data_IF_615329908546
#
_entry.id   IF_615329908546
#
_cell.length_a   1.000
_cell.length_b   1.000
_cell.length_c   1.000
_cell.angle_alpha   90.00
_cell.angle_beta   90.00
_cell.angle_gamma   90.00
#
_symmetry.space_group_name_H-M   'P 1'
#
loop_
_entity.id
_entity.type
_entity.pdbx_description
1 polymer ?
#
# COMPACT_ATOMS: atom_id res chain seq x y z
N UNK A 1 6.76 7.15 15.97
CA UNK A 1 5.07 5.77 16.29
C UNK A 1 4.84 6.53 14.51
N UNK A 2 4.43 5.54 13.65
CA UNK A 2 3.45 6.23 12.84
C UNK A 2 2.14 6.10 13.01
N UNK A 3 1.69 7.10 12.10
CA UNK A 3 0.40 7.66 11.31
C UNK A 3 -0.07 7.21 10.17
N UNK A 4 -1.21 7.08 10.77
CA UNK A 4 -1.75 6.85 9.07
C UNK A 4 -3.07 8.17 8.85
N UNK A 5 -2.73 9.19 7.59
CA UNK A 5 -3.28 10.17 7.79
C UNK A 5 -4.18 10.48 6.45
N UNK A 6 -5.44 11.02 6.08
CA UNK A 6 -5.67 11.62 4.85
C UNK A 6 -4.77 12.80 4.12
N UNK A 7 -4.86 12.37 3.10
CA UNK A 7 -4.51 13.61 1.86
C UNK A 7 -5.47 14.54 2.05
N UNK A 8 -4.89 15.76 2.43
CA UNK A 8 -5.55 17.34 2.23
C UNK A 8 -4.44 18.23 1.85
N UNK A 9 -5.70 19.16 1.65
CA UNK A 9 -4.64 21.00 0.93
C UNK A 9 -3.45 21.06 1.73
N UNK A 10 -3.29 20.92 2.84
CA UNK A 10 -2.28 21.11 3.66
C UNK A 10 -0.97 20.15 3.56
N UNK A 11 -1.47 18.84 3.21
CA UNK A 11 -0.14 17.76 3.41
C UNK A 11 0.54 17.38 1.94
N UNK A 12 -0.75 17.34 1.07
CA UNK A 12 -0.29 17.01 -0.37
C UNK A 12 0.72 17.28 -1.00
N UNK A 13 1.39 18.49 -1.13
CA UNK A 13 2.53 18.54 -1.65
C UNK A 13 3.75 18.04 -0.82
N UNK A 14 3.71 17.90 0.36
CA UNK A 14 4.82 16.85 0.93
C UNK A 14 4.97 15.51 0.19
N UNK A 15 3.51 14.35 0.40
CA UNK A 15 3.29 13.71 -0.56
C UNK A 15 4.02 13.71 -1.75
N UNK A 16 3.51 14.85 -2.92
CA UNK A 16 4.28 14.94 -3.78
C UNK A 16 5.38 15.01 -3.84
N UNK A 17 6.61 15.21 -3.01
CA UNK A 17 7.93 15.37 -2.66
C UNK A 17 8.27 13.85 -2.35
N UNK A 18 7.70 12.95 -2.69
CA UNK A 18 8.39 11.75 -1.64
C UNK A 18 8.74 11.32 -3.54
N UNK A 19 10.26 10.16 -2.97
CA UNK A 19 10.94 9.70 -3.94
C UNK A 19 11.25 8.12 -3.32
N UNK A 20 11.15 7.04 -4.37
CA UNK A 20 11.96 5.84 -4.24
C UNK A 20 13.15 5.91 -5.33
N UNK A 21 13.40 5.15 -5.18
CA UNK A 21 14.59 4.39 -6.30
C UNK A 21 14.43 4.39 -7.08
N UNK A 22 15.31 4.59 -8.54
CA UNK A 22 15.04 4.13 -9.74
C UNK A 22 14.80 2.36 -9.90
N UNK A 23 15.15 2.06 -9.32
CA UNK A 23 14.74 0.48 -9.36
C UNK A 23 13.69 -0.11 -8.85
N UNK A 24 13.01 1.14 -7.96
CA UNK A 24 11.52 1.14 -7.58
C UNK A 24 10.61 1.67 -8.49
N UNK A 25 10.69 2.45 -8.85
CA UNK A 25 10.21 3.25 -9.85
C UNK A 25 9.38 2.52 -10.66
N UNK A 26 9.88 1.19 -10.71
CA UNK A 26 8.97 0.45 -11.82
C UNK A 26 8.13 -0.62 -11.44
N UNK A 27 8.07 -0.55 -10.06
CA UNK A 27 7.17 -1.01 -9.38
C UNK A 27 5.79 -0.64 -8.59
N UNK A 28 6.09 0.23 -8.74
CA UNK A 28 5.40 1.94 -8.36
C UNK A 28 4.59 2.85 -9.39
N UNK A 29 3.57 3.23 -9.13
CA UNK A 29 3.02 4.76 -9.73
C UNK A 29 4.01 6.06 -8.64
N UNK A 30 3.95 6.88 -9.38
CA UNK A 30 4.47 8.37 -8.83
C UNK A 30 3.70 8.59 -7.90
N UNK A 31 3.96 9.77 -7.08
CA UNK A 31 2.80 10.27 -6.06
C UNK A 31 1.92 11.09 -6.16
N UNK A 32 1.86 11.63 -7.48
CA UNK A 32 1.03 12.56 -7.80
C UNK A 32 0.15 11.48 -8.78
N UNK A 33 0.25 10.40 -9.20
CA UNK A 33 -0.35 9.19 -10.01
C UNK A 33 -1.21 8.33 -8.65
N UNK A 34 -0.58 8.23 -7.45
CA UNK A 34 -1.31 7.76 -6.32
C UNK A 34 -2.55 8.44 -6.33
N UNK A 35 -2.05 9.86 -5.96
CA UNK A 35 -3.29 10.81 -5.47
C UNK A 35 -4.13 10.66 -6.72
N UNK A 36 -3.97 10.93 -7.97
CA UNK A 36 -4.63 10.56 -9.13
C UNK A 36 -5.83 9.53 -8.85
N UNK A 37 -5.26 8.38 -8.85
CA UNK A 37 -5.91 7.42 -8.43
C UNK A 37 -6.43 7.16 -7.41
N UNK A 38 -6.62 7.78 -6.30
CA UNK A 38 -7.49 7.76 -5.00
C UNK A 38 -8.99 8.58 -5.61
N UNK A 39 -8.92 9.67 -6.56
CA UNK A 39 -10.08 10.40 -7.01
C UNK A 39 -10.59 9.48 -8.35
N UNK A 40 -9.94 9.07 -9.32
CA UNK A 40 -10.26 7.66 -10.13
C UNK A 40 -11.00 6.67 -9.83
N UNK A 41 -10.67 6.03 -8.37
CA UNK A 41 -11.43 4.82 -8.33
C UNK A 41 -12.17 5.06 -6.78
N UNK A 42 -12.34 6.61 -6.48
CA UNK A 42 -13.48 6.94 -5.87
C UNK A 42 -14.63 6.14 -5.31
N UNK A 43 -15.59 5.68 -6.50
CA UNK A 43 -16.43 4.94 -6.15
C UNK A 43 -16.50 3.29 -5.70
N UNK A 44 -14.75 3.17 -5.01
CA UNK A 44 -14.49 1.77 -4.93
C UNK A 44 -13.76 2.21 -3.69
N UNK A 45 -14.19 2.95 -2.98
CA UNK A 45 -13.86 3.76 -1.93
C UNK A 45 -12.29 4.05 -1.46
N UNK A 46 -11.79 4.35 -2.59
CA UNK A 46 -10.59 4.52 -2.93
C UNK A 46 -10.02 5.32 -1.76
N UNK A 47 -8.68 5.15 -1.27
CA UNK A 47 -8.10 6.48 0.07
C UNK A 47 -6.48 6.78 -0.17
N UNK A 48 -6.16 7.44 0.08
CA UNK A 48 -4.95 8.14 -0.04
C UNK A 48 -4.54 8.12 1.24
N UNK A 49 -3.74 7.76 1.80
CA UNK A 49 -3.62 7.73 3.35
C UNK A 49 -1.60 8.13 3.29
N UNK A 50 -1.53 9.06 3.80
CA UNK A 50 0.08 9.71 4.22
C UNK A 50 0.59 8.86 5.20
N UNK A 51 1.71 8.27 5.32
CA UNK A 51 2.27 7.44 6.65
C UNK A 51 3.18 8.56 6.71
N UNK A 52 3.45 9.12 8.19
CA UNK A 52 3.65 9.95 8.75
C UNK A 52 4.32 9.22 10.57
N UNK A 53 5.83 9.81 10.37
CA UNK A 53 6.73 9.74 11.74
C UNK A 53 6.74 10.91 12.05
N UNK A 54 6.54 11.26 13.74
CA UNK A 54 6.64 12.32 14.24
C UNK A 54 6.55 13.52 13.68
N UNK A 55 5.37 13.62 12.44
CA UNK A 55 4.80 14.82 11.92
C UNK A 55 5.25 15.21 10.39
N UNK A 56 6.44 14.11 10.05
CA UNK A 56 7.21 13.76 8.82
C UNK A 56 5.82 13.13 8.04
N UNK A 57 5.78 13.59 6.92
CA UNK A 57 5.08 12.45 5.85
C UNK A 57 6.74 11.69 5.17
N UNK A 58 6.60 10.26 6.04
CA UNK A 58 7.62 9.46 4.79
C UNK A 58 7.41 9.05 4.05
N UNK A 59 5.78 8.58 3.48
CA UNK A 59 5.69 7.42 3.15
C UNK A 59 4.02 7.78 2.33
N UNK A 60 3.76 6.91 1.56
CA UNK A 60 2.64 6.87 1.00
C UNK A 60 1.54 5.58 0.99
N UNK A 61 0.13 5.43 0.87
CA UNK A 61 -0.43 4.43 0.87
C UNK A 61 -1.60 4.65 0.15
N UNK A 62 -2.19 3.54 -0.73
CA UNK A 62 -3.12 3.90 -1.74
C UNK A 62 -4.54 2.11 -1.14
N UNK A 63 -5.54 2.55 -0.90
CA UNK A 63 -6.12 0.93 -0.32
C UNK A 63 -7.46 1.52 -0.66
N UNK A 64 -8.25 0.58 -1.67
CA UNK A 64 -9.46 0.91 -2.26
C UNK A 64 -10.53 -0.54 -2.28
N UNK A 65 -11.82 -0.37 -2.21
CA UNK A 65 -12.29 -1.93 -2.49
C UNK A 65 -12.12 -2.47 -3.71
N UNK A 66 -12.05 -4.30 -3.41
CA UNK A 66 -11.83 -4.73 -4.83
C UNK A 66 -13.21 -6.05 -4.76
N UNK A 67 -14.30 -5.66 -5.81
CA UNK A 67 -15.74 -6.59 -5.78
C UNK A 67 -15.00 -7.51 -6.96
N UNK A 68 -14.02 -8.76 -6.07
CA UNK A 68 -14.01 -10.15 -6.93
C UNK A 68 -14.70 -10.98 -5.69
N UNK A 69 -14.14 -12.01 -6.02
CA UNK A 69 -14.62 -13.45 -4.78
C UNK A 69 -13.36 -14.02 -4.51
N UNK A 70 -13.35 -14.31 -2.93
CA UNK A 70 -13.70 -13.28 -2.48
C UNK A 70 -13.72 -11.55 -2.22
N UNK A 71 -14.58 -10.82 -2.23
CA UNK A 71 -14.35 -9.44 -1.49
C UNK A 71 -13.39 -8.72 -0.72
N UNK A 72 -12.52 -7.93 -0.84
CA UNK A 72 -11.78 -7.90 0.16
C UNK A 72 -11.04 -6.39 -0.30
N UNK A 73 -9.94 -6.09 0.73
CA UNK A 73 -9.45 -4.98 0.31
C UNK A 73 -8.37 -4.81 -0.58
N UNK A 74 -8.06 -4.01 -1.39
CA UNK A 74 -6.72 -4.35 -2.60
C UNK A 74 -5.62 -2.89 -1.78
N UNK A 75 -4.80 -3.48 -1.58
CA UNK A 75 -3.74 -2.38 -1.09
C UNK A 75 -2.87 -2.30 -2.66
N UNK A 76 -2.98 -1.10 -3.03
CA UNK A 76 -2.71 -0.79 -4.89
C UNK A 76 -1.79 -0.66 -4.63
N UNK A 77 -0.93 1.18 -3.75
CA UNK A 77 0.08 0.97 -3.88
C UNK A 77 0.72 1.30 -2.55
N UNK A 78 1.76 1.23 -2.12
CA UNK A 78 2.44 1.29 -0.44
C UNK A 78 3.92 1.62 -1.13
N UNK A 79 4.39 2.60 -0.27
CA UNK A 79 5.87 3.11 -0.44
C UNK A 79 6.02 4.25 0.51
N UNK A 80 7.54 3.87 0.88
CA UNK A 80 8.08 4.36 1.94
C UNK A 80 9.30 5.24 1.32
N UNK A 81 9.58 6.49 1.18
CA UNK A 81 10.41 7.21 1.01
C UNK A 81 11.96 6.79 0.94
N UNK A 82 12.63 6.78 -0.12
CA UNK A 82 13.66 6.09 -0.16
C UNK A 82 14.96 6.90 1.03
N UNK A 83 14.94 7.70 1.80
CA UNK A 83 15.20 8.75 2.73
C UNK A 83 15.31 7.49 4.17
N UNK A 84 13.75 7.07 4.31
CA UNK A 84 13.47 6.36 5.64
C UNK A 84 13.01 4.79 5.26
N UNK A 85 13.62 4.29 4.24
CA UNK A 85 13.58 2.94 4.05
C UNK A 85 14.84 2.53 4.81
N UNK A 86 15.06 0.97 5.37
CA UNK A 86 15.49 -0.28 6.00
C UNK A 86 15.44 0.31 7.30
N UNK A 87 14.55 0.92 7.20
CA UNK A 87 14.49 1.35 9.24
C UNK A 87 12.81 0.92 10.13
N UNK A 88 12.44 -0.16 9.35
CA UNK A 88 11.33 -0.67 10.06
C UNK A 88 10.00 -0.06 9.80
N UNK A 89 10.25 1.05 9.22
CA UNK A 89 9.06 1.93 9.17
C UNK A 89 8.08 1.00 8.29
N UNK A 90 8.80 0.72 6.79
CA UNK A 90 7.13 0.14 6.14
C UNK A 90 6.64 -0.88 6.52
N UNK A 91 7.48 -2.04 7.42
CA UNK A 91 6.50 -2.84 8.47
C UNK A 91 5.40 -2.30 9.26
N UNK A 92 6.19 -1.37 10.19
CA UNK A 92 5.18 -0.83 11.45
C UNK A 92 3.82 0.21 10.13
N UNK A 93 4.08 0.37 9.42
CA UNK A 93 2.81 1.24 8.64
C UNK A 93 2.10 0.34 8.18
N UNK A 94 2.22 -0.58 7.43
CA UNK A 94 1.88 -1.71 7.09
C UNK A 94 0.66 -2.74 8.17
N UNK A 95 1.17 -2.56 9.38
CA UNK A 95 0.96 -3.48 10.55
C UNK A 95 -0.29 -2.28 11.23
N UNK A 96 0.24 -0.95 11.24
CA UNK A 96 -0.64 0.09 11.37
C UNK A 96 -2.18 0.23 10.30
N UNK A 97 -1.87 -0.31 8.88
CA UNK A 97 -2.93 -0.16 7.77
C UNK A 97 -3.93 -1.51 8.38
N UNK A 98 -3.45 -2.35 8.64
CA UNK A 98 -4.07 -4.12 8.61
C UNK A 98 -4.99 -3.68 10.18
N UNK A 99 -4.08 -3.09 11.20
CA UNK A 99 -5.20 -2.72 12.08
C UNK A 99 -6.23 -1.50 11.74
N UNK A 100 -5.86 -0.83 11.63
CA UNK A 100 -7.13 0.40 10.98
C UNK A 100 -8.46 -0.67 9.58
N UNK A 101 -7.55 -1.47 9.14
CA UNK A 101 -8.68 -2.01 8.06
C UNK A 101 -9.42 -3.09 9.03
N UNK A 102 -8.61 -4.06 9.67
CA UNK A 102 -9.29 -4.62 10.61
C UNK A 102 -10.47 -4.65 11.44
N UNK A 103 -10.51 -2.94 12.25
CA UNK A 103 -10.90 -2.36 13.35
C UNK A 103 -12.26 -1.86 12.24
N UNK A 104 -11.86 -1.40 10.95
CA UNK A 104 -13.19 -0.97 10.08
C UNK A 104 -14.01 -2.31 9.71
N UNK A 105 -13.85 -3.26 9.33
CA UNK A 105 -14.59 -5.14 9.66
C UNK A 105 -15.50 -5.06 8.25
N UNK A 106 -14.69 -4.25 7.19
CA UNK A 106 -15.82 -4.43 5.90
C UNK A 106 -15.48 -5.79 5.28
N UNK A 107 -14.31 -6.06 5.34
CA UNK A 107 -13.66 -7.41 4.72
C UNK A 107 -13.00 -8.48 5.80
N UNK A 108 -12.83 -9.52 4.87
CA UNK A 108 -11.93 -10.45 5.91
C UNK A 108 -10.64 -10.37 5.52
N UNK A 109 -10.40 -9.83 4.33
CA UNK A 109 -8.55 -10.00 4.07
C UNK A 109 -7.91 -8.96 3.30
N UNK A 110 -7.29 -8.58 2.71
CA UNK A 110 -6.71 -7.76 1.91
C UNK A 110 -5.81 -8.59 0.88
N UNK A 111 -5.84 -7.88 -0.11
CA UNK A 111 -5.02 -8.31 -1.10
C UNK A 111 -3.83 -7.39 -1.81
N UNK A 112 -2.60 -7.77 -2.27
CA UNK A 112 -2.20 -7.06 -2.76
C UNK A 112 -1.13 -7.90 -3.70
N UNK A 113 -0.61 -7.12 -4.58
CA UNK A 113 -0.19 -7.62 -6.11
C UNK A 113 1.07 -7.10 -6.22
N UNK A 114 2.65 -7.69 -6.27
CA UNK A 114 3.71 -7.62 -6.21
C UNK A 114 4.06 -8.02 -6.93
N UNK A 115 5.33 -7.17 -8.02
CA UNK A 115 6.10 -7.67 -8.82
C UNK A 115 7.18 -8.71 -7.91
N UNK A 116 7.03 -10.07 -8.73
CA UNK A 116 7.98 -11.03 -8.21
C UNK A 116 9.49 -10.47 -8.05
N UNK A 117 9.98 -10.16 -8.92
CA UNK A 117 11.67 -9.13 -8.70
C UNK A 117 11.77 -8.04 -7.65
N UNK A 118 10.23 -7.70 -6.76
CA UNK A 118 10.40 -6.93 -5.96
C UNK A 118 10.49 -7.30 -4.41
N UNK A 119 11.89 -8.14 -4.28
CA UNK A 119 12.13 -9.04 -3.11
C UNK A 119 11.89 -8.15 -1.71
N UNK A 120 12.85 -7.14 -1.41
CA UNK A 120 12.21 -6.45 -0.72
C UNK A 120 10.93 -6.16 0.11
N UNK A 121 10.30 -5.90 -0.86
CA UNK A 121 8.62 -5.92 -0.78
C UNK A 121 7.73 -7.39 -0.63
N UNK A 122 7.97 -8.04 -1.11
CA UNK A 122 7.88 -9.89 -0.51
C UNK A 122 8.07 -10.37 0.55
N UNK A 123 9.50 -9.95 1.03
CA UNK A 123 9.95 -10.26 2.61
C UNK A 123 8.76 -9.54 3.61
N UNK A 124 8.62 -8.47 3.30
CA UNK A 124 8.11 -6.93 4.38
C UNK A 124 6.71 -7.43 4.34
N UNK A 125 6.12 -7.99 3.15
CA UNK A 125 4.55 -8.63 3.44
C UNK A 125 4.70 -9.84 3.83
N UNK A 126 5.15 -11.02 4.07
CA UNK A 126 5.31 -12.31 4.35
C UNK A 126 5.88 -12.42 5.53
N UNK A 127 6.35 -11.30 6.08
CA UNK A 127 6.71 -11.07 7.52
C UNK A 127 5.69 -10.83 8.58
N UNK A 128 4.91 -10.08 7.83
CA UNK A 128 3.91 -9.06 8.66
C UNK A 128 2.35 -10.19 8.53
N UNK A 129 2.51 -10.97 7.14
CA UNK A 129 1.77 -12.50 7.36
C UNK A 129 0.54 -12.56 5.98
N UNK A 130 0.94 -12.09 5.15
CA UNK A 130 0.60 -11.97 4.00
C UNK A 130 1.00 -13.53 3.34
N UNK A 131 0.24 -14.46 2.55
CA UNK A 131 0.45 -15.36 1.81
C UNK A 131 -0.03 -15.55 0.95
N UNK A 132 1.37 -16.43 -0.66
CA UNK A 132 0.72 -16.21 -1.82
C UNK A 132 -0.24 -16.98 -2.37
N UNK A 133 -1.21 -16.38 -2.98
CA UNK A 133 -2.30 -17.38 -3.23
C UNK A 133 -2.05 -18.37 -4.52
N UNK A 134 -0.94 -18.06 -5.11
CA UNK A 134 -0.59 -18.77 -6.21
C UNK A 134 -2.01 -18.57 -7.64
N UNK A 135 -2.57 -17.21 -7.56
CA UNK A 135 -3.07 -17.42 -8.70
C UNK A 135 -2.20 -16.06 -9.30
N UNK A 136 -1.70 -16.55 -10.53
CA UNK A 136 -1.37 -14.89 -11.38
C UNK A 136 -2.34 -14.47 -12.61
N UNK A 137 -2.52 -13.56 -12.75
CA UNK A 137 -3.40 -12.52 -13.37
C UNK A 137 -2.62 -12.30 -15.20
N UNK A 138 -3.84 -12.94 -15.70
CA UNK A 138 -3.22 -12.77 -17.18
C UNK A 138 -2.70 -11.30 -17.68
N UNK A 139 -3.35 -10.23 -17.12
CA UNK A 139 -2.86 -8.72 -17.20
C UNK A 139 -1.64 -8.23 -16.67
N UNK A 140 -1.05 -9.51 -15.51
CA UNK A 140 0.30 -8.75 -14.49
C UNK A 140 0.59 -9.84 -14.47
N UNK A 141 1.62 -11.17 -15.26
CA UNK A 141 1.94 -12.17 -15.36
C UNK A 141 3.27 -12.34 -14.65
N UNK A 142 4.04 -10.74 -14.37
CA UNK A 142 5.29 -11.08 -13.56
C UNK A 142 4.95 -10.55 -12.26
N UNK A 143 3.75 -10.50 -11.12
CA UNK A 143 2.94 -10.67 -10.29
C UNK A 143 2.95 -11.51 -9.63
N UNK A 144 2.86 -11.51 -8.25
CA UNK A 144 2.49 -12.65 -6.95
C UNK A 144 1.50 -11.78 -6.41
N UNK A 145 0.10 -12.50 -6.03
CA UNK A 145 -1.11 -11.63 -5.37
C UNK A 145 -1.08 -12.63 -4.05
N UNK A 146 -0.92 -11.87 -3.19
CA UNK A 146 -0.47 -11.96 -1.77
C UNK A 146 -2.17 -11.76 -1.10
N UNK A 147 -2.61 -12.52 -0.58
CA UNK A 147 -3.33 -12.30 0.52
C UNK A 147 -3.23 -12.28 2.13
N UNK A 148 -3.90 -11.36 3.30
CA UNK A 148 -3.61 -10.99 4.56
C UNK A 148 -4.98 -11.17 5.17
N UNK A 149 -5.22 -12.66 5.77
CA UNK A 149 -6.64 -12.82 6.30
C UNK A 149 -6.88 -12.69 7.81
N UNK A 150 -7.77 -11.42 7.95
CA UNK A 150 -7.53 -10.82 9.78
C UNK A 150 -8.65 -12.37 10.38
N UNK A 151 -8.07 -12.64 11.58
CA UNK A 151 -8.56 -13.21 12.74
C UNK A 151 -10.47 -13.11 13.03
#
# INVERSE_FOLDING_TARGET
>A
MIKLIGVNEDNWIEIVKLSVTDKQKNFLDSPIGIIARGYVYRNQNARVLGIAENGQIIGVALVKDLDEEPACYDLQQFMIDQRFQNKGYGTEALQQLLIMLGKEGKYQCVEVCVNKTDISALRMYEKVGFQDTGYIDDNCPDCLNLMYYFD
#
